data_IF_846645092546
#
_entry.id   IF_846645092546
#
_cell.length_a   1.000
_cell.length_b   1.000
_cell.length_c   1.000
_cell.angle_alpha   90.00
_cell.angle_beta   90.00
_cell.angle_gamma   90.00
#
_symmetry.space_group_name_H-M   'P 1'
#
loop_
_entity.id
_entity.type
_entity.pdbx_description
1 polymer ?
#
# COMPACT_ATOMS: atom_id res chain seq x y z
N UNK A 1 3.95 -10.32 -4.05
CA UNK A 1 3.93 -9.24 -4.77
C UNK A 1 4.47 -9.70 -6.57
N UNK A 2 3.20 -9.59 -7.51
CA UNK A 2 3.43 -10.72 -8.78
C UNK A 2 4.88 -10.46 -9.89
N UNK A 3 5.53 -9.26 -9.71
CA UNK A 3 6.34 -8.80 -10.18
C UNK A 3 7.68 -8.80 -9.67
N UNK A 4 8.86 -9.56 -10.79
CA UNK A 4 9.92 -9.66 -9.88
C UNK A 4 11.11 -8.73 -9.31
N UNK A 5 10.30 -7.58 -8.65
CA UNK A 5 11.08 -6.20 -8.45
C UNK A 5 10.80 -6.34 -6.82
N UNK A 6 12.39 -6.10 -6.45
CA UNK A 6 12.18 -6.31 -5.13
C UNK A 6 11.86 -5.14 -4.19
N UNK A 7 11.97 -5.06 -3.23
CA UNK A 7 11.38 -4.20 -2.09
C UNK A 7 12.28 -2.99 -2.31
N UNK A 8 13.71 -3.06 -2.68
CA UNK A 8 14.33 -2.13 -2.70
C UNK A 8 14.32 -1.56 -3.67
N UNK A 9 14.01 -2.17 -4.90
CA UNK A 9 13.80 -1.17 -6.47
C UNK A 9 12.15 -0.80 -6.59
N UNK A 10 11.62 -1.37 -5.77
CA UNK A 10 10.17 -0.46 -5.50
C UNK A 10 10.51 0.26 -4.66
N UNK A 11 10.74 0.85 -3.40
CA UNK A 11 11.56 1.83 -2.90
C UNK A 11 11.66 3.03 -3.54
N UNK A 12 12.91 2.62 -4.54
CA UNK A 12 13.24 3.67 -5.19
C UNK A 12 12.62 3.85 -6.62
N UNK A 13 11.98 3.24 -6.99
CA UNK A 13 11.13 3.61 -7.91
C UNK A 13 9.59 4.45 -7.99
N UNK A 14 9.35 4.16 -6.33
CA UNK A 14 8.01 5.10 -5.55
C UNK A 14 8.61 6.01 -5.04
N UNK A 15 9.87 6.58 -4.79
CA UNK A 15 10.66 7.46 -4.17
C UNK A 15 10.69 8.01 -2.73
N UNK A 16 10.27 6.14 -2.17
CA UNK A 16 10.12 6.26 -0.63
C UNK A 16 11.41 5.20 -0.09
N UNK A 17 10.96 5.18 1.50
CA UNK A 17 12.17 4.26 2.13
C UNK A 17 11.61 3.05 2.23
N UNK A 18 12.35 1.81 2.30
CA UNK A 18 11.91 0.39 2.28
C UNK A 18 11.29 0.22 3.81
N UNK A 19 11.83 0.92 4.55
CA UNK A 19 10.46 1.12 5.54
C UNK A 19 9.00 1.01 5.31
N UNK A 20 8.72 2.29 5.00
CA UNK A 20 7.53 2.45 3.92
C UNK A 20 6.67 1.23 3.04
N UNK A 21 7.73 0.65 2.33
CA UNK A 21 7.18 -0.22 1.55
C UNK A 21 6.91 -1.71 2.79
N UNK A 22 7.34 -2.03 3.91
CA UNK A 22 7.43 -2.84 4.69
C UNK A 22 6.35 -2.68 5.43
N UNK A 23 6.03 -1.39 5.59
CA UNK A 23 4.37 -0.32 6.51
C UNK A 23 3.26 -0.75 5.71
N UNK A 24 3.36 -1.16 4.28
CA UNK A 24 1.55 -1.29 3.34
C UNK A 24 1.91 -2.67 2.80
N UNK A 25 2.65 -3.79 3.62
CA UNK A 25 2.70 -5.25 3.71
C UNK A 25 2.03 -5.86 4.42
N UNK A 26 1.98 -4.57 5.64
CA UNK A 26 1.48 -5.19 7.26
C UNK A 26 0.10 -4.77 7.46
N UNK A 27 -0.69 -4.13 6.47
CA UNK A 27 -1.86 -3.33 6.22
C UNK A 27 -1.99 -1.99 7.24
N UNK A 28 -0.97 -1.95 8.25
CA UNK A 28 -1.03 -0.99 9.19
C UNK A 28 -1.06 -0.02 9.34
N UNK A 29 -1.11 0.50 8.17
CA UNK A 29 -1.04 2.13 7.45
C UNK A 29 -1.79 2.76 6.24
N UNK A 30 -2.24 3.35 6.58
CA UNK A 30 -2.93 4.34 4.98
C UNK A 30 -1.94 5.40 4.45
N UNK A 31 -1.06 4.68 3.44
CA UNK A 31 -0.63 5.79 2.76
C UNK A 31 -1.46 7.08 2.08
N UNK A 32 -0.54 8.02 1.80
CA UNK A 32 -1.35 9.03 0.99
C UNK A 32 -1.81 9.07 -0.11
N UNK A 33 -2.51 8.92 -1.00
CA UNK A 33 -2.90 8.81 -2.29
C UNK A 33 -2.09 8.90 -3.39
N UNK A 34 -1.50 10.22 -2.83
CA UNK A 34 0.55 10.28 -3.87
C UNK A 34 1.16 9.12 -4.18
N UNK A 35 1.56 8.34 -2.32
CA UNK A 35 2.37 7.48 -2.72
C UNK A 35 1.30 6.03 -3.14
N UNK A 36 0.32 6.27 -3.26
CA UNK A 36 -0.59 5.26 -3.71
C UNK A 36 -0.12 4.67 -5.45
N UNK A 37 -0.40 5.97 -5.57
CA UNK A 37 -0.07 6.43 -7.36
C UNK A 37 1.44 5.89 -7.57
N UNK A 38 2.26 6.33 -7.17
CA UNK A 38 3.72 6.20 -7.54
C UNK A 38 4.07 4.08 -7.53
N UNK A 39 3.14 3.95 -6.09
CA UNK A 39 3.50 2.68 -6.46
C UNK A 39 2.77 1.77 -7.63
N UNK A 40 1.55 2.10 -7.21
CA UNK A 40 0.53 2.03 -8.91
C UNK A 40 2.00 2.22 -10.43
N UNK A 41 2.37 3.30 -10.41
CA UNK A 41 3.54 3.74 -11.59
C UNK A 41 4.25 2.63 -11.64
N UNK A 42 4.93 2.07 -10.78
CA UNK A 42 6.04 1.70 -10.36
C UNK A 42 5.85 0.50 -10.77
N UNK A 43 4.49 -0.57 -10.53
CA UNK A 43 4.74 -1.50 -11.24
C UNK A 43 3.34 -2.03 -11.57
N UNK A 44 3.22 -1.19 -12.40
CA UNK A 44 1.68 -0.54 -13.80
C UNK A 44 1.00 -1.54 -13.47
N UNK A 45 0.43 -1.38 -11.90
CA UNK A 45 -1.41 -1.39 -11.84
C UNK A 45 -1.57 -0.37 -11.57
N UNK A 46 -3.08 -0.53 -11.15
CA UNK A 46 -4.43 0.80 -10.81
C UNK A 46 -4.27 0.50 -9.41
N UNK A 47 -4.77 1.86 -8.78
CA UNK A 47 -5.33 1.71 -7.89
C UNK A 47 -6.37 0.38 -6.74
N UNK A 48 -7.32 0.49 -7.50
CA UNK A 48 -7.90 -0.73 -7.17
C UNK A 48 -7.28 -2.06 -7.36
N UNK A 49 -6.36 -2.24 -8.00
CA UNK A 49 -5.87 -3.69 -8.03
C UNK A 49 -4.79 -4.10 -6.99
N UNK A 50 -4.22 -2.83 -6.22
CA UNK A 50 -3.33 -2.77 -4.94
C UNK A 50 -3.93 -2.28 -3.71
N UNK A 51 -5.12 -1.42 -3.90
CA UNK A 51 -5.21 -0.83 -2.37
C UNK A 51 -6.83 -1.23 -2.59
N UNK A 52 -7.34 -2.18 -2.20
CA UNK A 52 -8.67 -2.28 -2.00
C UNK A 52 -8.89 -2.62 -0.05
N UNK A 53 -10.51 -1.99 0.13
CA UNK A 53 -10.70 -2.60 1.39
C UNK A 53 -11.80 -3.50 1.20
N UNK A 54 -11.29 -4.36 1.91
CA UNK A 54 -12.43 -5.56 1.65
C UNK A 54 -13.45 -5.27 2.93
N UNK A 55 -14.60 -5.69 3.20
CA UNK A 55 -15.30 -5.62 4.50
C UNK A 55 -15.35 -5.91 5.57
N UNK A 56 -13.97 -6.74 6.02
CA UNK A 56 -13.12 -6.98 6.97
C UNK A 56 -11.98 -5.99 7.67
N UNK A 57 -11.91 -5.05 6.61
CA UNK A 57 -10.76 -4.09 6.74
C UNK A 57 -11.81 -2.89 7.18
N UNK A 58 -12.89 -2.52 6.34
CA UNK A 58 -14.26 -2.18 6.49
C UNK A 58 -14.83 -1.67 7.78
N UNK A 59 -15.04 -2.93 8.80
CA UNK A 59 -15.56 -3.25 9.82
C UNK A 59 -14.66 -2.93 11.12
N UNK A 60 -13.24 -3.55 11.00
CA UNK A 60 -12.33 -3.18 11.84
C UNK A 60 -12.03 -1.84 11.85
N UNK A 61 -12.08 -0.86 11.03
CA UNK A 61 -12.37 0.71 11.18
C UNK A 61 -13.40 1.21 12.33
N UNK A 62 -14.75 0.60 11.63
CA UNK A 62 -15.45 1.26 12.23
C UNK A 62 -15.54 0.79 13.64
N UNK A 63 -15.09 0.06 14.32
CA UNK A 63 -15.02 -0.79 15.73
C UNK A 63 -13.84 0.47 16.72
N UNK A 64 -12.61 0.87 15.75
CA UNK A 64 -11.43 1.56 16.12
C UNK A 64 -12.07 2.55 16.10
N UNK A 65 -12.60 3.01 15.91
CA UNK A 65 -13.00 4.60 15.97
C UNK A 65 -14.42 4.98 17.29
N UNK A 66 -14.98 3.96 17.52
CA UNK A 66 -16.10 4.08 18.97
C UNK A 66 -15.51 3.39 20.03
N UNK A 67 -13.77 3.41 20.04
CA UNK A 67 -13.67 3.15 21.48
C UNK A 67 -12.37 4.18 22.39
#
# INVERSE_FOLDING_TARGET
>A
MKAGITQAKLAEAAGITRQTVGLNEKGAYHPPLKLCLLICYAVNATIGELFWVDEEDSERRKYRMNG
#
